data_IF_540013090407
#
_entry.id   IF_540013090407
#
_cell.length_a   1.000
_cell.length_b   1.000
_cell.length_c   1.000
_cell.angle_alpha   90.00
_cell.angle_beta   90.00
_cell.angle_gamma   90.00
#
_symmetry.space_group_name_H-M   'P 1'
#
loop_
_entity.id
_entity.type
_entity.pdbx_description
1 polymer ?
#
# COMPACT_ATOMS: atom_id res chain seq x y z
N UNK A 1 -1.21 -30.13 2.83
CA UNK A 1 -1.82 -29.12 3.12
C UNK A 1 -0.94 -27.83 3.78
N UNK A 2 -0.52 -27.05 3.20
CA UNK A 2 0.63 -25.77 3.65
C UNK A 2 -0.80 -25.04 4.76
N UNK A 3 0.02 -24.95 5.92
CA UNK A 3 -1.22 -24.46 7.27
C UNK A 3 -1.34 -23.21 6.97
N UNK A 4 -1.34 -22.69 5.85
CA UNK A 4 -0.42 -21.32 5.66
C UNK A 4 -2.16 -20.47 6.80
N UNK A 5 -1.74 -19.61 7.37
CA UNK A 5 -2.74 -19.11 8.20
C UNK A 5 -3.65 -19.29 9.37
N UNK A 6 -2.94 -20.39 9.45
CA UNK A 6 -3.04 -21.22 10.65
C UNK A 6 -2.50 -20.59 12.45
N UNK A 7 -3.52 -20.20 12.73
CA UNK A 7 -2.91 -18.94 14.05
C UNK A 7 -2.58 -19.99 15.44
N UNK A 8 -3.06 -21.15 15.14
CA UNK A 8 -2.87 -22.07 16.20
C UNK A 8 -1.49 -22.54 16.51
N UNK A 9 -0.40 -22.90 15.23
CA UNK A 9 1.38 -22.67 15.38
C UNK A 9 1.79 -21.09 15.65
N UNK A 10 1.31 -20.44 15.95
CA UNK A 10 1.65 -18.98 15.86
C UNK A 10 2.30 -19.21 17.55
N UNK A 11 3.82 -18.89 17.13
CA UNK A 11 5.04 -18.54 18.24
C UNK A 11 4.98 -16.95 18.50
N UNK A 12 5.51 -16.12 19.81
CA UNK A 12 5.98 -14.72 19.96
C UNK A 12 7.31 -14.85 19.01
N UNK A 13 7.95 -14.35 18.10
CA UNK A 13 9.45 -13.85 17.96
C UNK A 13 9.63 -12.70 18.94
N UNK A 14 10.61 -13.28 19.70
CA UNK A 14 11.37 -12.43 20.75
C UNK A 14 12.13 -12.12 20.03
N UNK A 15 11.92 -11.13 18.87
CA UNK A 15 13.49 -10.33 18.32
C UNK A 15 14.73 -9.72 19.21
N UNK A 16 14.44 -9.28 20.23
CA UNK A 16 15.36 -8.83 21.58
C UNK A 16 15.80 -9.41 22.15
N UNK A 17 14.99 -10.57 22.52
CA UNK A 17 15.41 -11.88 23.33
C UNK A 17 14.82 -10.60 25.09
N UNK A 18 14.56 -9.68 25.22
CA UNK A 18 13.54 -9.39 26.14
C UNK A 18 11.90 -9.25 26.32
N UNK A 19 11.47 -10.02 25.83
CA UNK A 19 9.99 -10.17 26.05
C UNK A 19 9.53 -9.20 25.05
N UNK A 20 9.46 -8.15 24.52
CA UNK A 20 9.34 -7.57 23.89
C UNK A 20 9.48 -7.39 22.25
N UNK A 21 8.59 -6.92 21.33
CA UNK A 21 8.19 -7.01 19.84
C UNK A 21 9.70 -5.68 19.61
N UNK A 22 9.63 -5.84 18.06
CA UNK A 22 10.36 -4.76 17.48
C UNK A 22 10.09 -3.46 17.87
N UNK A 23 11.01 -2.62 18.38
CA UNK A 23 11.11 -1.15 19.17
C UNK A 23 11.16 -0.35 17.84
N UNK A 24 10.14 0.92 17.68
CA UNK A 24 10.06 1.73 17.19
C UNK A 24 9.53 3.28 17.89
N UNK A 25 9.99 3.38 18.76
CA UNK A 25 9.80 4.50 19.56
C UNK A 25 10.94 5.26 19.55
N UNK A 26 11.73 4.68 18.75
CA UNK A 26 12.64 6.30 18.82
C UNK A 26 11.97 6.77 17.30
N UNK A 27 11.05 6.77 16.57
CA UNK A 27 10.36 7.48 15.17
C UNK A 27 9.28 7.92 16.11
N UNK A 28 8.28 6.88 16.17
CA UNK A 28 7.20 7.18 16.96
C UNK A 28 6.65 6.90 18.23
N UNK A 29 6.12 7.53 18.97
CA UNK A 29 5.62 6.71 20.41
C UNK A 29 3.73 6.16 20.00
N UNK A 30 3.27 6.27 19.56
CA UNK A 30 2.18 6.56 18.48
C UNK A 30 1.67 5.55 17.61
N UNK A 31 2.25 4.59 17.60
CA UNK A 31 2.20 3.45 16.21
C UNK A 31 1.08 3.29 15.95
N UNK A 32 0.39 2.66 14.62
CA UNK A 32 -1.11 2.67 13.98
C UNK A 32 -1.42 1.54 13.19
N UNK A 33 -1.55 1.90 12.07
CA UNK A 33 -1.00 0.85 11.00
C UNK A 33 -0.24 0.59 10.33
N UNK A 34 0.48 -1.11 9.68
CA UNK A 34 1.67 -1.38 9.49
C UNK A 34 1.52 -1.74 7.62
N UNK A 35 2.03 -1.93 7.07
CA UNK A 35 1.92 -2.36 5.53
C UNK A 35 3.20 -2.92 5.21
N UNK A 36 3.78 -3.75 4.39
CA UNK A 36 4.63 -4.40 3.68
C UNK A 36 4.61 -4.02 1.97
N UNK A 37 5.75 -4.11 1.05
CA UNK A 37 5.40 -4.27 0.12
C UNK A 37 5.65 -5.70 -0.24
N UNK A 38 5.22 -6.10 -1.39
CA UNK A 38 4.67 -7.83 -1.45
C UNK A 38 6.03 -9.17 -1.47
N UNK A 39 6.35 -8.50 -1.41
CA UNK A 39 8.25 -10.10 -1.20
C UNK A 39 8.58 -9.50 0.45
N UNK A 40 7.84 -8.72 1.27
CA UNK A 40 7.88 -8.13 2.80
C UNK A 40 9.76 -7.59 2.95
N UNK A 41 10.69 -7.05 1.84
CA UNK A 41 11.29 -6.41 1.82
C UNK A 41 11.25 -5.33 2.32
N UNK A 42 10.48 -4.27 2.35
CA UNK A 42 10.06 -2.98 3.01
C UNK A 42 8.65 -3.31 4.11
N UNK A 43 8.90 -2.36 5.28
CA UNK A 43 7.70 -2.52 5.75
C UNK A 43 7.51 -0.62 6.10
N UNK A 44 6.56 -0.19 5.91
CA UNK A 44 6.03 1.06 6.59
C UNK A 44 5.30 0.71 7.70
N UNK A 45 4.95 1.91 8.70
CA UNK A 45 4.08 1.92 9.47
C UNK A 45 3.94 3.30 10.14
N UNK A 46 2.51 3.87 10.29
CA UNK A 46 1.87 4.72 10.57
C UNK A 46 2.11 5.50 12.35
N UNK A 47 2.74 6.58 12.13
CA UNK A 47 2.87 7.09 13.65
C UNK A 47 1.79 8.40 13.60
N UNK A 48 1.44 8.59 15.07
CA UNK A 48 0.35 9.22 15.07
C UNK A 48 0.69 10.76 15.78
N UNK A 49 2.04 10.60 16.23
CA UNK A 49 2.59 11.76 16.74
C UNK A 49 2.74 12.94 15.79
N UNK A 50 3.67 12.14 14.63
CA UNK A 50 3.94 13.89 13.47
C UNK A 50 3.35 13.28 12.31
N UNK A 51 2.05 12.58 11.82
CA UNK A 51 1.36 12.14 11.09
C UNK A 51 2.31 11.66 9.84
N UNK A 52 3.40 10.76 10.09
CA UNK A 52 4.02 10.32 9.39
C UNK A 52 4.39 8.98 8.94
N UNK A 53 5.14 8.51 7.47
CA UNK A 53 5.00 7.02 7.21
C UNK A 53 6.12 6.95 7.40
N UNK A 54 6.73 6.06 8.30
CA UNK A 54 8.12 5.23 8.62
C UNK A 54 8.74 4.43 7.66
N UNK A 55 9.86 4.32 7.34
CA UNK A 55 9.88 2.91 6.21
C UNK A 55 11.17 2.21 6.66
N UNK A 56 11.10 0.90 6.93
CA UNK A 56 12.44 0.10 6.98
C UNK A 56 12.73 -1.23 5.71
N UNK A 57 13.73 -0.91 5.99
CA UNK A 57 14.55 -1.89 4.83
C UNK A 57 14.44 -3.53 5.18
N UNK A 58 14.06 -4.44 5.01
CA UNK A 58 14.49 -5.75 5.80
C UNK A 58 15.09 -6.52 4.57
N UNK A 59 16.37 -7.34 4.84
CA UNK A 59 17.34 -7.71 4.18
C UNK A 59 16.80 -9.14 4.14
N UNK A 60 15.79 -9.22 4.96
CA UNK A 60 15.15 -10.89 4.59
C UNK A 60 13.70 -10.38 4.94
N UNK A 61 12.77 -10.81 3.55
CA UNK A 61 11.21 -10.58 4.02
C UNK A 61 10.58 -10.86 4.75
N UNK A 62 9.79 -10.06 5.49
CA UNK A 62 9.32 -10.17 6.71
C UNK A 62 10.05 -10.71 8.13
N UNK A 63 10.88 -10.55 7.84
CA UNK A 63 12.27 -10.51 9.12
C UNK A 63 12.44 -9.70 10.01
N UNK A 64 11.40 -8.97 10.96
CA UNK A 64 11.80 -7.57 11.49
C UNK A 64 13.59 -7.94 12.31
N UNK A 65 14.27 -8.97 12.56
CA UNK A 65 15.05 -8.94 13.18
C UNK A 65 16.00 -8.20 11.79
N UNK A 66 16.04 -7.75 10.76
CA UNK A 66 17.46 -7.69 9.84
C UNK A 66 16.59 -6.44 9.13
N UNK A 67 15.78 -5.61 10.21
CA UNK A 67 14.99 -4.36 9.41
C UNK A 67 15.87 -3.31 10.05
N UNK A 68 16.03 -2.46 9.17
CA UNK A 68 16.90 -1.06 8.97
C UNK A 68 16.24 0.22 8.29
N UNK A 69 15.81 0.99 9.58
CA UNK A 69 15.47 2.26 9.69
C UNK A 69 15.83 2.78 7.90
N UNK A 70 15.08 3.41 7.45
CA UNK A 70 15.27 4.11 6.09
C UNK A 70 14.88 5.89 6.25
N UNK A 71 15.95 6.04 6.19
CA UNK A 71 15.96 7.56 6.50
C UNK A 71 15.80 8.52 4.80
N UNK A 72 14.33 8.13 4.74
CA UNK A 72 14.06 9.10 3.32
C UNK A 72 14.47 10.18 3.11
N UNK A 73 14.66 11.38 4.07
CA UNK A 73 14.54 12.85 3.63
C UNK A 73 15.92 12.64 4.80
N UNK A 74 16.77 11.89 5.75
CA UNK A 74 18.22 12.73 5.68
C UNK A 74 18.28 13.37 7.14
N UNK A 75 16.72 13.21 7.51
CA UNK A 75 16.62 14.23 8.76
C UNK A 75 16.07 13.15 10.69
N UNK A 76 15.97 11.94 9.64
CA UNK A 76 15.39 10.89 11.03
C UNK A 76 14.17 11.47 10.96
N UNK A 77 13.07 11.40 10.02
CA UNK A 77 11.83 11.76 10.11
C UNK A 77 11.40 10.75 8.98
N UNK A 78 10.18 10.97 8.65
CA UNK A 78 9.15 9.77 7.75
C UNK A 78 8.91 10.58 6.85
N UNK A 79 7.72 9.93 6.04
CA UNK A 79 7.29 10.67 4.84
C UNK A 79 5.82 11.45 5.79
N UNK A 80 5.95 12.58 5.53
CA UNK A 80 5.10 13.75 6.01
C UNK A 80 3.40 13.82 4.96
N UNK A 81 2.75 13.63 5.91
CA UNK A 81 1.14 13.25 5.06
C UNK A 81 0.46 14.65 6.11
N UNK A 82 1.05 15.03 7.18
CA UNK A 82 -0.13 15.94 8.17
C UNK A 82 -0.63 17.50 7.19
N UNK A 83 -0.35 17.43 5.49
CA UNK A 83 -0.91 18.53 4.64
C UNK A 83 -2.14 17.91 4.56
N UNK A 84 -2.20 16.40 4.82
CA UNK A 84 -3.87 15.69 4.09
C UNK A 84 -4.15 15.17 4.95
N UNK A 85 -3.22 14.50 5.79
CA UNK A 85 -4.08 13.80 6.62
C UNK A 85 -3.47 13.95 8.35
N UNK A 86 -4.73 13.88 8.67
CA UNK A 86 -4.14 14.10 10.58
C UNK A 86 -4.87 12.73 11.19
N UNK A 87 -4.06 12.48 12.25
CA UNK A 87 -4.32 11.44 12.84
C UNK A 87 -4.86 9.95 11.89
N UNK A 88 -3.86 9.77 11.40
CA UNK A 88 -3.11 8.58 10.56
C UNK A 88 -3.60 7.23 11.39
N UNK A 89 -4.80 6.13 10.76
CA UNK A 89 -4.87 5.04 11.19
C UNK A 89 -4.40 3.75 10.65
N UNK A 90 -4.63 3.90 9.34
CA UNK A 90 -4.65 2.46 8.37
C UNK A 90 -3.83 2.85 7.30
N UNK A 91 -3.17 2.17 6.71
CA UNK A 91 -2.25 2.34 5.48
C UNK A 91 -2.18 1.02 4.68
N UNK A 92 -2.27 0.84 2.90
CA UNK A 92 -2.38 -0.04 2.09
C UNK A 92 -2.14 0.22 0.85
N UNK A 93 -1.71 -0.55 0.46
CA UNK A 93 -1.31 -0.01 -1.37
C UNK A 93 -1.96 -1.29 -2.02
N UNK A 94 -1.82 -0.72 -3.18
CA UNK A 94 -2.31 -1.52 -4.49
C UNK A 94 -1.31 -2.69 -4.95
N UNK A 95 -1.77 -3.50 -5.58
CA UNK A 95 -0.69 -4.96 -5.96
C UNK A 95 0.30 -4.58 -6.64
N UNK A 96 0.48 -3.53 -7.45
CA UNK A 96 2.41 -2.98 -8.00
C UNK A 96 2.86 -1.63 -7.08
N UNK A 97 2.20 -1.23 -5.97
CA UNK A 97 2.52 -0.52 -5.14
C UNK A 97 2.33 1.01 -5.66
N UNK A 98 1.84 1.45 -6.34
CA UNK A 98 1.68 2.51 -7.21
C UNK A 98 0.80 3.83 -6.77
N UNK A 99 -0.03 3.04 -6.74
CA UNK A 99 -0.97 3.38 -5.39
C UNK A 99 -0.50 3.21 -3.72
N UNK A 100 -1.30 4.28 -3.03
CA UNK A 100 -1.19 4.31 -1.54
C UNK A 100 -2.33 4.53 -1.01
N UNK A 101 -3.11 4.33 0.02
CA UNK A 101 -4.15 4.62 0.66
C UNK A 101 -4.03 4.81 2.10
N UNK A 102 -4.94 6.06 2.80
CA UNK A 102 -4.21 6.19 3.88
C UNK A 102 -5.76 6.44 4.92
N UNK A 103 -5.96 5.69 5.89
CA UNK A 103 -7.42 5.90 6.92
C UNK A 103 -6.79 7.41 7.59
N UNK A 104 -7.72 8.77 7.58
CA UNK A 104 -7.68 9.33 8.42
C UNK A 104 -8.71 9.58 9.43
N UNK A 105 -8.90 9.83 10.79
CA UNK A 105 -9.49 9.80 11.49
C UNK A 105 -10.15 11.34 11.71
N UNK A 106 -9.33 12.02 11.83
CA UNK A 106 -9.73 13.50 11.74
C UNK A 106 -10.14 13.80 9.78
N UNK A 107 -11.30 14.36 9.88
CA UNK A 107 -12.22 14.33 8.76
C UNK A 107 -12.87 12.89 8.18
N UNK A 108 -12.41 11.59 9.00
CA UNK A 108 -13.83 10.83 8.23
C UNK A 108 -13.27 10.44 6.70
N UNK A 109 -12.04 9.89 6.16
CA UNK A 109 -11.73 10.16 4.82
C UNK A 109 -10.37 9.29 4.69
N UNK A 110 -10.76 8.28 3.55
CA UNK A 110 -9.56 7.69 2.86
C UNK A 110 -8.82 8.76 1.76
N UNK A 111 -7.46 8.90 2.27
CA UNK A 111 -7.09 9.99 0.74
C UNK A 111 -5.82 8.63 0.32
N UNK A 112 -5.48 9.26 -1.22
CA UNK A 112 -5.36 8.44 -2.28
C UNK A 112 -4.21 9.18 -2.52
N UNK A 113 -3.11 8.27 -2.88
CA UNK A 113 -1.74 8.45 -3.21
C UNK A 113 -1.56 7.83 -4.53
N UNK A 114 -0.63 8.42 -5.45
CA UNK A 114 -0.02 7.94 -6.49
C UNK A 114 1.67 7.90 -5.90
N UNK A 115 2.34 6.39 -6.67
CA UNK A 115 3.81 6.81 -6.48
C UNK A 115 4.82 6.12 -7.83
N UNK A 116 5.64 7.35 -7.90
CA UNK A 116 5.88 7.35 -9.79
C UNK A 116 6.93 5.83 -9.56
N UNK A 117 7.44 5.13 -8.52
CA UNK A 117 7.93 3.81 -8.68
C UNK A 117 6.72 2.98 -7.42
N UNK A 118 6.60 2.08 -7.71
CA UNK A 118 5.93 1.27 -6.88
C UNK A 118 6.76 0.85 -5.11
N UNK A 119 5.60 1.17 -4.15
CA UNK A 119 6.16 1.06 -2.66
C UNK A 119 7.58 1.73 -2.39
N UNK A 120 7.75 3.44 -3.10
CA UNK A 120 8.91 3.62 -3.21
C UNK A 120 8.85 5.54 -2.94
N UNK A 121 8.84 5.35 -1.48
CA UNK A 121 8.40 6.94 -1.06
C UNK A 121 9.58 7.90 -1.23
N UNK A 122 10.77 7.50 -1.49
CA UNK A 122 11.68 8.22 -2.12
C UNK A 122 11.29 9.09 -3.63
N UNK A 123 10.58 8.28 -4.08
CA UNK A 123 9.78 8.78 -5.47
C UNK A 123 9.18 9.83 -5.63
N UNK A 124 8.64 9.98 -6.96
CA UNK A 124 7.45 10.98 -6.31
C UNK A 124 6.11 10.70 -6.43
N UNK A 125 5.58 11.24 -4.95
CA UNK A 125 4.42 10.83 -4.39
C UNK A 125 3.43 11.93 -4.83
N UNK A 126 2.51 11.76 -5.27
CA UNK A 126 1.69 12.71 -5.60
C UNK A 126 0.58 12.64 -4.79
N UNK A 127 -0.60 13.38 -3.87
CA UNK A 127 -2.01 13.19 -3.17
C UNK A 127 -2.76 13.42 -4.95
N UNK A 128 -3.62 12.09 -4.62
CA UNK A 128 -5.29 12.86 -5.70
C UNK A 128 -5.93 12.82 -5.41
N UNK A 129 -6.23 12.53 -4.52
CA UNK A 129 -7.72 13.29 -3.44
C UNK A 129 -8.14 12.50 -2.63
N UNK A 130 -9.46 12.97 -2.44
CA UNK A 130 -9.81 11.76 -0.83
C UNK A 130 -11.35 11.13 -0.65
N UNK A 131 -11.60 10.69 -0.27
CA UNK A 131 -12.95 9.69 -0.26
C UNK A 131 -13.56 9.96 1.03
N UNK A 132 -14.63 10.41 2.05
CA UNK A 132 -14.79 10.55 2.82
C UNK A 132 -15.90 9.84 3.17
N UNK A 133 -15.99 9.35 4.15
CA UNK A 133 -16.63 7.90 4.67
C UNK A 133 -18.12 8.30 5.98
N UNK A 134 -17.88 9.72 5.92
CA UNK A 134 -18.71 10.20 7.95
C UNK A 134 -20.14 9.79 7.14
N UNK A 135 -21.09 9.46 6.41
CA UNK A 135 -22.22 9.15 6.51
C UNK A 135 -22.57 7.47 6.64
N UNK A 136 -21.36 6.37 6.61
CA UNK A 136 -20.88 5.43 7.34
C UNK A 136 -20.44 4.87 8.27
N UNK A 137 -18.91 6.04 8.71
CA UNK A 137 -17.92 5.59 9.57
C UNK A 137 -17.81 7.10 9.74
N UNK A 138 -17.82 7.49 11.64
CA UNK A 138 -17.46 8.72 11.76
C UNK A 138 -16.16 8.22 12.23
N UNK A 139 -15.49 6.90 12.59
CA UNK A 139 -14.01 6.50 13.42
C UNK A 139 -13.49 5.56 12.50
N UNK A 140 -13.21 5.72 11.14
CA UNK A 140 -12.59 5.01 10.78
C UNK A 140 -11.31 4.40 11.27
N UNK A 141 -10.80 3.30 11.06
CA UNK A 141 -9.62 2.88 11.55
C UNK A 141 -8.81 1.97 10.90
N UNK A 142 -9.15 1.51 9.67
CA UNK A 142 -8.76 0.00 8.86
C UNK A 142 -9.22 0.25 7.46
N UNK A 143 -8.49 0.08 6.77
CA UNK A 143 -8.63 -0.40 5.07
C UNK A 143 -8.08 -1.61 4.44
N UNK A 144 -9.05 -2.48 3.85
CA UNK A 144 -8.63 -3.39 2.97
C UNK A 144 -9.07 -3.26 1.37
N UNK A 145 -8.39 -3.90 0.44
CA UNK A 145 -9.28 -4.19 -0.81
C UNK A 145 -9.21 -5.65 -0.96
N UNK A 146 -10.10 -5.79 -2.20
CA UNK A 146 -10.05 -7.16 -2.73
C UNK A 146 -8.96 -6.97 -3.44
N UNK A 147 -8.65 -8.76 -4.19
CA UNK A 147 -7.43 -8.83 -5.20
C UNK A 147 -7.26 -7.73 -6.23
N UNK A 148 -8.36 -8.03 -6.93
CA UNK A 148 -8.90 -7.03 -8.00
C UNK A 148 -9.06 -5.43 -7.96
N UNK A 149 -9.30 -4.97 -6.92
CA UNK A 149 -9.54 -3.73 -6.39
C UNK A 149 -10.99 -2.89 -6.71
N UNK A 150 -11.77 -3.74 -7.19
CA UNK A 150 -13.05 -3.47 -7.42
C UNK A 150 -14.05 -3.26 -6.13
N UNK A 151 -13.67 -3.50 -4.55
CA UNK A 151 -13.62 -3.57 -3.57
C UNK A 151 -13.13 -2.66 -2.62
N UNK A 152 -13.64 -2.01 -2.03
CA UNK A 152 -12.94 -1.40 -0.66
C UNK A 152 -14.04 -1.85 0.72
N UNK A 153 -13.02 -1.77 1.55
CA UNK A 153 -13.87 -2.25 2.84
C UNK A 153 -12.87 -1.21 4.20
N UNK A 154 -13.87 -0.33 4.96
CA UNK A 154 -13.20 0.13 5.84
C UNK A 154 -13.86 -0.75 6.97
N UNK A 155 -13.36 -0.72 8.09
CA UNK A 155 -13.85 -1.07 9.26
C UNK A 155 -13.41 0.44 9.96
N UNK A 156 -14.71 0.22 11.23
CA UNK A 156 -14.49 1.47 12.41
C UNK A 156 -14.43 1.60 13.80
N UNK A 157 -14.89 2.22 14.85
CA UNK A 157 -14.77 2.20 16.02
C UNK A 157 -16.48 2.92 16.26
N UNK A 158 -16.72 3.52 15.22
CA UNK A 158 -18.60 4.17 15.35
C UNK A 158 -19.49 3.41 15.46
N UNK A 159 -19.84 2.49 14.56
CA UNK A 159 -21.07 1.66 14.30
C UNK A 159 -20.39 0.49 14.54
N UNK A 160 -19.38 -0.28 15.39
CA UNK A 160 -18.95 -1.83 15.49
C UNK A 160 -19.10 -2.31 14.16
N UNK A 161 -19.16 -2.09 13.05
CA UNK A 161 -19.56 -2.78 11.38
C UNK A 161 -17.81 -2.79 10.69
N UNK A 162 -18.56 -3.11 9.50
CA UNK A 162 -17.58 -3.15 8.36
C UNK A 162 -18.63 -2.73 6.98
N UNK A 163 -18.02 -1.90 6.75
CA UNK A 163 -18.65 -1.45 5.06
C UNK A 163 -17.81 -1.49 3.90
N UNK A 164 -18.88 -1.98 3.11
CA UNK A 164 -18.30 -2.31 1.83
C UNK A 164 -18.61 -1.40 1.02
N UNK A 165 -17.55 -0.81 0.10
CA UNK A 165 -17.91 -0.07 -1.16
C UNK A 165 -17.54 -1.15 -2.21
N UNK A 166 -18.03 -0.56 -3.64
CA UNK A 166 -17.95 -1.16 -4.86
C UNK A 166 -17.60 0.30 -5.65
N UNK A 167 -16.21 -0.49 -6.50
CA UNK A 167 -15.16 1.03 -6.80
C UNK A 167 -15.42 0.83 -8.56
N UNK A 168 -15.85 1.34 -9.20
CA UNK A 168 -15.94 1.86 -10.72
C UNK A 168 -14.60 1.37 -11.42
N UNK A 169 -13.74 2.18 -10.70
CA UNK A 169 -11.98 1.61 -11.46
C UNK A 169 -11.67 1.21 -10.15
N UNK A 170 -10.73 0.09 -10.75
CA UNK A 170 -9.91 -0.82 -9.60
C UNK A 170 -9.28 0.04 -8.81
N UNK A 171 -8.82 0.15 -7.22
CA UNK A 171 -8.26 1.21 -6.80
C UNK A 171 -8.17 2.67 -6.92
N UNK A 172 -9.48 3.26 -7.15
CA UNK A 172 -9.48 4.36 -7.33
C UNK A 172 -10.74 4.78 -6.28
N UNK A 173 -10.24 5.88 -5.49
CA UNK A 173 -11.43 5.50 -4.26
C UNK A 173 -11.66 7.82 -4.19
N UNK A 174 -11.45 7.97 -5.40
CA UNK A 174 -11.71 9.48 -5.47
C UNK A 174 -13.02 10.15 -6.04
N UNK A 175 -13.69 10.48 -5.57
CA UNK A 175 -15.19 11.33 -6.03
C UNK A 175 -14.91 11.36 -7.81
N UNK A 176 -13.94 12.18 -7.92
CA UNK A 176 -13.82 12.59 -9.33
C UNK A 176 -13.46 11.83 -10.74
N UNK A 177 -13.90 11.89 -11.27
CA UNK A 177 -13.17 11.23 -12.61
C UNK A 177 -13.98 10.08 -13.54
N UNK A 178 -13.90 9.57 -14.75
CA UNK A 178 -13.40 8.61 -15.00
C UNK A 178 -12.33 7.23 -15.06
N UNK A 179 -12.92 6.61 -15.16
CA UNK A 179 -11.63 4.94 -15.03
C UNK A 179 -10.76 5.49 -16.07
N UNK A 180 -9.07 5.83 -15.38
CA UNK A 180 -8.27 6.31 -16.34
C UNK A 180 -8.17 4.64 -17.13
N UNK A 181 -8.63 5.07 -18.66
CA UNK A 181 -8.24 3.90 -20.09
C UNK A 181 -7.00 3.70 -19.64
N UNK A 182 -6.55 2.30 -19.45
CA UNK A 182 -4.84 1.98 -19.77
C UNK A 182 -4.61 2.71 -20.74
N UNK A 183 -3.58 3.53 -20.70
CA UNK A 183 -2.49 4.44 -21.84
C UNK A 183 -2.95 3.36 -23.04
N UNK A 184 -3.97 4.11 -24.27
CA UNK A 184 -4.21 4.01 -25.49
C UNK A 184 -2.62 4.21 -25.78
N UNK A 185 -2.09 2.68 -26.52
CA UNK A 185 -0.96 3.10 -27.38
C UNK A 185 -1.04 4.07 -28.14
N UNK A 186 -0.72 5.45 -28.09
CA UNK A 186 -1.02 6.40 -29.12
C UNK A 186 0.16 6.04 -30.42
N UNK A 187 -0.92 5.38 -31.18
CA UNK A 187 -0.39 5.56 -32.40
C UNK A 187 1.53 5.56 -32.86
N UNK A 188 2.00 4.55 -32.39
CA UNK A 188 3.81 4.36 -32.12
C UNK A 188 3.72 4.49 -34.34
N UNK A 189 3.95 6.09 -34.18
CA UNK A 189 3.79 6.40 -36.06
C UNK A 189 5.47 5.61 -35.85
N UNK A 190 5.60 5.19 -37.07
CA UNK A 190 6.81 4.53 -37.59
C UNK A 190 6.99 2.71 -36.98
N UNK A 191 6.19 1.89 -36.32
CA UNK A 191 6.62 0.75 -35.79
C UNK A 191 5.35 0.08 -37.36
N UNK A 192 6.48 -0.26 -38.39
CA UNK A 192 6.12 -1.21 -39.79
C UNK A 192 5.33 -2.63 -39.37
N UNK A 193 4.11 -2.93 -39.87
CA UNK A 193 3.58 -4.14 -39.63
C UNK A 193 4.66 -5.62 -39.41
N UNK A 194 5.82 -5.43 -40.42
CA UNK A 194 6.67 -6.54 -40.07
C UNK A 194 7.38 -6.60 -38.66
N UNK A 195 7.84 -4.82 -37.75
CA UNK A 195 8.21 -5.30 -36.52
C UNK A 195 7.24 -5.71 -35.63
N UNK A 196 5.61 -5.41 -35.79
CA UNK A 196 4.65 -6.08 -34.67
C UNK A 196 4.65 -7.44 -35.07
N UNK A 197 4.92 -7.95 -36.51
CA UNK A 197 4.49 -9.37 -36.78
C UNK A 197 5.81 -9.86 -35.52
N UNK A 198 6.57 -9.39 -36.11
CA UNK A 198 8.17 -10.11 -34.97
C UNK A 198 8.37 -9.76 -33.73
N UNK A 199 7.57 -9.15 -32.97
CA UNK A 199 7.03 -9.23 -31.72
C UNK A 199 6.44 -9.99 -31.12
N UNK A 200 4.71 -9.93 -32.08
CA UNK A 200 3.94 -11.10 -32.11
C UNK A 200 4.58 -12.66 -31.93
N UNK A 201 5.58 -12.94 -32.57
CA UNK A 201 6.59 -14.30 -32.91
C UNK A 201 7.45 -14.14 -32.03
N UNK A 202 7.83 -13.23 -31.48
CA UNK A 202 9.00 -13.17 -30.11
C UNK A 202 7.95 -14.22 -29.22
N UNK A 203 7.18 -13.19 -28.71
CA UNK A 203 5.86 -13.94 -27.82
C UNK A 203 5.00 -15.09 -28.05
N UNK A 204 4.48 -15.50 -29.16
CA UNK A 204 4.60 -16.89 -29.49
C UNK A 204 5.80 -17.65 -28.83
N UNK A 205 6.59 -17.78 -29.41
CA UNK A 205 7.84 -18.46 -29.76
C UNK A 205 8.39 -18.99 -28.22
N UNK A 206 7.95 -17.75 -27.26
CA UNK A 206 8.61 -18.04 -25.88
C UNK A 206 7.55 -18.27 -24.40
N UNK A 207 6.44 -18.49 -25.45
CA UNK A 207 4.79 -19.55 -24.74
C UNK A 207 5.14 -20.83 -24.99
N UNK A 208 6.03 -21.21 -25.84
CA UNK A 208 6.39 -23.29 -26.50
C UNK A 208 7.38 -23.44 -25.80
N UNK A 209 8.36 -22.15 -25.29
CA UNK A 209 9.56 -22.89 -24.78
C UNK A 209 9.44 -23.50 -23.01
N UNK A 210 8.20 -22.73 -22.44
CA UNK A 210 7.70 -23.09 -20.93
C UNK A 210 7.34 -24.23 -20.60
N UNK A 211 6.93 -25.31 -21.76
CA UNK A 211 5.62 -26.37 -22.14
C UNK A 211 6.22 -27.71 -22.27
N UNK A 212 8.16 -28.01 -22.02
CA UNK A 212 8.65 -28.85 -22.42
C UNK A 212 9.46 -29.75 -21.10
#
# INVERSE_FOLDING_TARGET
LSTGFDLSTATFNDINGDGTGFDVSAQDQLTRGIAFNNDGTIMYYIGNTDDEIYVYTLSTGFDLSTATFNDINGDGSGFDMSGQVTVPRGITFNNDGSKMFIVGDVGNDINSYTLSVGFDLTSTVTHVGKFVVTDQETNPQGIAFNTTGTKMFIVGNAGDDINEYTLSCAFKVTNSGKCEEPPKIKDVRGINDAQINTAKKFAEDTRVATFK
#
